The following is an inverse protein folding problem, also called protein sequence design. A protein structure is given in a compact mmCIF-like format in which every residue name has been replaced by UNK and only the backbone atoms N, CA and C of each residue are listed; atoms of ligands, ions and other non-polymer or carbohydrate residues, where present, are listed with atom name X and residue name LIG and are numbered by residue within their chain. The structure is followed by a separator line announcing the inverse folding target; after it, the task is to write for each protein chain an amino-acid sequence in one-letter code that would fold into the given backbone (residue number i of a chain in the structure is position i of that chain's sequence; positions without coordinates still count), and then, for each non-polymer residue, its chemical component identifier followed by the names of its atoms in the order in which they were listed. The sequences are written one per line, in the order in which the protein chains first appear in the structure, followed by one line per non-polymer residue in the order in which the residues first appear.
data_IF_655447679336
#
_entry.id   IF_655447679336
#
_cell.length_a   1.000
_cell.length_b   1.000
_cell.length_c   1.000
_cell.angle_alpha   90.00
_cell.angle_beta   90.00
_cell.angle_gamma   90.00
#
_symmetry.space_group_name_H-M   'P 1'
#
loop_
_entity.id
_entity.type
_entity.pdbx_description
1 polymer ?
#
# COMPACT_ATOMS: atom_id res chain seq x y z
N UNK A 1 12.88 -10.54 15.19
CA UNK A 1 11.57 -9.11 15.54
C UNK A 1 10.27 -9.94 14.91
N UNK A 2 9.07 -9.82 15.36
CA UNK A 2 7.90 -9.51 14.21
C UNK A 2 8.05 -8.16 13.50
N UNK A 3 8.43 -8.34 12.19
CA UNK A 3 8.32 -6.94 11.45
C UNK A 3 6.90 -6.37 11.64
N UNK A 4 6.95 -4.74 11.23
CA UNK A 4 5.35 -4.40 11.86
C UNK A 4 4.75 -4.21 10.65
N UNK A 5 3.63 -4.48 10.61
CA UNK A 5 3.06 -4.47 9.14
C UNK A 5 3.15 -3.37 8.31
N UNK A 6 3.59 -2.08 8.49
CA UNK A 6 3.93 -0.91 7.85
C UNK A 6 5.35 -1.22 7.05
N UNK A 7 6.04 -1.79 7.22
CA UNK A 7 7.80 -2.62 6.71
C UNK A 7 7.88 -2.17 5.40
N UNK A 8 6.90 -3.01 4.59
CA UNK A 8 6.98 -2.86 2.89
C UNK A 8 5.62 -2.27 2.39
N UNK A 9 4.29 -2.08 3.39
CA UNK A 9 3.26 -1.18 2.93
C UNK A 9 2.96 -0.39 2.00
N UNK A 10 2.61 -0.11 1.04
CA UNK A 10 2.67 0.23 -0.16
C UNK A 10 3.31 -0.15 -1.60
N UNK A 11 4.16 -0.75 -1.33
CA UNK A 11 5.51 -1.51 -2.18
C UNK A 11 4.92 -2.76 -2.72
N UNK A 12 5.04 -2.78 -3.78
CA UNK A 12 4.36 -3.91 -4.81
C UNK A 12 5.76 -4.80 -5.64
N UNK A 13 5.50 -6.25 -5.33
CA UNK A 13 6.18 -7.60 -5.41
C UNK A 13 5.83 -8.15 -6.56
N UNK A 14 6.86 -8.59 -7.64
CA UNK A 14 6.15 -9.53 -8.64
C UNK A 14 7.54 -10.85 -7.87
N UNK A 15 6.99 -12.01 -7.46
CA UNK A 15 7.67 -13.14 -7.26
C UNK A 15 7.85 -13.97 -8.89
N UNK A 16 9.14 -14.29 -9.40
CA UNK A 16 8.74 -15.25 -10.30
C UNK A 16 8.58 -16.72 -10.18
N UNK A 17 8.11 -17.31 -10.14
CA UNK A 17 7.64 -18.85 -10.42
C UNK A 17 6.65 -18.87 -8.79
N UNK A 18 6.62 -19.94 -9.05
CA UNK A 18 5.68 -20.74 -7.98
C UNK A 18 6.22 -20.31 -6.39
N UNK A 19 4.96 -19.42 -5.71
CA UNK A 19 5.46 -19.33 -3.75
C UNK A 19 4.32 -20.21 -2.78
N UNK A 20 4.87 -20.21 -1.91
CA UNK A 20 3.76 -21.42 -0.82
C UNK A 20 3.73 -20.41 -0.39
N UNK A 21 2.10 -20.64 -0.02
CA UNK A 21 1.01 -19.96 0.91
C UNK A 21 1.06 -19.74 2.13
N UNK A 22 2.68 -19.84 3.06
CA UNK A 22 3.16 -19.60 3.61
C UNK A 22 4.22 -18.24 3.86
N UNK A 23 4.74 -18.51 2.67
CA UNK A 23 5.90 -17.05 1.78
C UNK A 23 5.11 -15.92 1.90
N UNK A 24 4.07 -16.00 1.53
CA UNK A 24 3.38 -15.27 0.68
C UNK A 24 1.88 -14.62 1.88
N UNK A 25 2.05 -15.44 2.88
CA UNK A 25 1.52 -15.08 4.23
C UNK A 25 1.97 -13.99 5.06
N UNK A 26 3.24 -14.52 4.94
CA UNK A 26 4.21 -13.69 6.20
C UNK A 26 4.82 -12.40 4.97
N UNK A 27 4.67 -12.45 3.68
CA UNK A 27 5.09 -10.61 2.72
C UNK A 27 3.94 -10.21 3.42
N UNK A 28 2.74 -10.30 3.13
CA UNK A 28 1.50 -9.91 3.30
C UNK A 28 1.38 -9.36 4.60
N UNK A 29 1.82 -10.15 5.83
CA UNK A 29 1.91 -9.56 6.88
C UNK A 29 2.27 -8.34 7.09
N UNK A 30 3.73 -8.43 6.29
CA UNK A 30 5.05 -6.62 6.50
C UNK A 30 3.71 -5.65 5.47
N UNK A 31 2.72 -5.83 5.21
CA UNK A 31 1.60 -4.94 4.63
C UNK A 31 1.94 -4.72 2.76
N UNK A 32 3.46 -6.02 2.60
CA UNK A 32 3.98 -5.89 0.69
C UNK A 32 2.68 -6.33 0.03
N UNK A 33 2.11 -5.94 -1.40
CA UNK A 33 1.50 -6.11 -1.91
C UNK A 33 2.16 -7.41 -3.12
N UNK A 34 1.78 -8.36 -2.82
CA UNK A 34 2.65 -9.94 -3.68
C UNK A 34 1.71 -10.97 -4.48
N UNK A 35 2.92 -10.44 -6.09
CA UNK A 35 2.36 -11.01 -6.89
C UNK A 35 3.07 -12.07 -7.31
N UNK A 36 2.50 -12.79 -7.89
CA UNK A 36 3.31 -14.35 -8.74
C UNK A 36 3.17 -14.69 -9.73
N UNK A 37 3.77 -15.54 -10.55
CA UNK A 37 3.63 -16.16 -11.33
C UNK A 37 4.83 -16.72 -12.42
N UNK A 38 5.14 -17.55 -13.44
CA UNK A 38 6.19 -17.44 -14.49
C UNK A 38 6.32 -16.04 -15.47
N UNK A 39 5.12 -16.23 -15.54
CA UNK A 39 4.97 -14.46 -16.44
C UNK A 39 4.67 -13.54 -15.85
N UNK A 40 5.74 -12.24 -16.26
CA UNK A 40 5.52 -10.94 -15.69
C UNK A 40 4.55 -9.98 -16.50
N UNK A 41 3.41 -9.89 -16.08
CA UNK A 41 2.16 -9.03 -17.32
C UNK A 41 2.47 -7.62 -17.93
N UNK A 42 2.67 -7.91 -18.90
CA UNK A 42 3.56 -6.38 -19.64
C UNK A 42 3.09 -5.10 -19.08
N UNK A 43 2.29 -5.52 -18.94
CA UNK A 43 1.34 -3.67 -18.47
C UNK A 43 0.94 -3.68 -16.99
N UNK A 44 1.45 -4.53 -16.12
CA UNK A 44 1.61 -4.23 -14.63
C UNK A 44 3.24 -3.97 -14.32
N UNK A 45 3.27 -2.16 -13.94
CA UNK A 45 4.92 -2.25 -13.22
C UNK A 45 4.29 -2.89 -11.56
N UNK A 46 5.95 -3.13 -11.39
CA UNK A 46 5.76 -3.31 -9.88
C UNK A 46 7.19 -2.94 -9.45
N UNK A 47 7.60 -2.54 -7.95
CA UNK A 47 8.80 -1.59 -7.16
C UNK A 47 9.70 -2.54 -7.40
N UNK A 48 9.53 -3.86 -7.54
CA UNK A 48 10.54 -4.68 -7.50
C UNK A 48 9.81 -6.40 -7.86
N UNK A 49 10.88 -6.72 -9.03
CA UNK A 49 10.60 -7.82 -9.76
C UNK A 49 12.42 -8.75 -9.37
N UNK A 50 11.63 -10.03 -8.91
CA UNK A 50 12.55 -11.00 -8.61
C UNK A 50 12.17 -12.38 -8.95
N UNK A 51 13.34 -13.25 -9.56
CA UNK A 51 13.47 -15.23 -9.21
C UNK A 51 13.36 -15.18 -7.75
N UNK A 52 12.01 -16.39 -7.59
CA UNK A 52 12.01 -16.84 -5.63
C UNK A 52 12.89 -17.18 -5.29
N UNK A 53 13.91 -17.82 -6.35
CA UNK A 53 15.21 -18.38 -5.89
C UNK A 53 16.66 -17.61 -5.75
N UNK A 54 16.18 -16.26 -5.34
CA UNK A 54 17.38 -15.09 -5.04
C UNK A 54 16.68 -14.64 -4.31
N UNK A 55 16.24 -15.00 -3.11
CA UNK A 55 15.35 -14.72 -1.85
C UNK A 55 16.05 -15.40 -0.89
N UNK A 56 16.89 -14.98 0.00
CA UNK A 56 17.47 -15.98 1.06
C UNK A 56 16.58 -16.20 2.01
N UNK A 57 16.61 -17.76 2.06
CA UNK A 57 15.07 -18.30 2.86
C UNK A 57 15.48 -18.87 4.19
N UNK A 58 16.91 -17.86 4.49
CA UNK A 58 17.19 -18.67 5.87
C UNK A 58 16.51 -18.36 6.92
N UNK A 59 15.89 -17.30 7.18
CA UNK A 59 15.05 -16.57 8.47
C UNK A 59 14.18 -15.50 7.79
N UNK A 60 13.20 -14.86 8.56
CA UNK A 60 12.54 -13.58 8.26
C UNK A 60 13.58 -12.19 8.13
N UNK A 61 14.59 -12.18 9.03
CA UNK A 61 15.36 -11.12 9.03
C UNK A 61 16.22 -10.94 8.03
N UNK A 62 16.55 -12.13 7.37
CA UNK A 62 17.56 -12.02 5.75
C UNK A 62 16.62 -11.77 4.95
N UNK A 63 15.26 -12.12 4.75
CA UNK A 63 14.58 -11.97 3.92
C UNK A 63 13.85 -10.33 3.63
N UNK A 64 13.80 -10.05 4.96
CA UNK A 64 13.48 -8.52 5.30
C UNK A 64 15.03 -7.50 5.00
N UNK A 65 15.97 -7.75 5.12
CA UNK A 65 17.13 -6.84 4.46
C UNK A 65 17.46 -7.54 3.27
N UNK A 66 16.88 -8.42 2.66
CA UNK A 66 17.43 -8.52 1.36
C UNK A 66 16.32 -7.66 0.16
N UNK A 67 15.12 -7.77 0.89
CA UNK A 67 13.76 -7.06 0.23
C UNK A 67 14.10 -5.25 0.70
N UNK A 68 14.64 -4.50 1.66
CA UNK A 68 15.49 -3.81 1.90
C UNK A 68 16.23 -3.10 1.27
N UNK A 69 17.39 -3.53 0.98
CA UNK A 69 18.29 -3.37 0.32
C UNK A 69 18.03 -3.09 -1.73
N UNK A 70 16.66 -3.92 -2.22
CA UNK A 70 16.11 -4.20 -3.19
C UNK A 70 15.76 -3.00 -3.84
N UNK A 71 14.29 -2.77 -3.02
CA UNK A 71 13.29 -2.15 -3.08
C UNK A 71 13.76 -0.47 -3.30
N UNK A 72 12.92 0.70 -4.22
CA UNK A 72 13.68 1.93 -4.04
C UNK A 72 13.12 2.62 -2.74
N UNK A 73 13.71 3.38 -2.16
CA UNK A 73 13.56 4.35 -1.43
C UNK A 73 12.39 4.71 -1.23
N UNK A 74 11.15 4.80 -2.02
CA UNK A 74 9.40 4.75 -1.56
C UNK A 74 8.75 4.35 -2.60
N UNK A 75 7.60 3.46 -2.09
CA UNK A 75 6.89 2.95 -3.26
C UNK A 75 6.37 3.63 -3.75
N UNK A 76 6.25 3.66 -5.89
CA UNK A 76 5.28 4.41 -6.65
C UNK A 76 4.11 4.37 -6.14
N UNK A 77 3.56 5.82 -6.65
CA UNK A 77 2.06 6.25 -6.92
C UNK A 77 1.55 5.79 -7.78
N UNK A 78 0.67 4.54 -8.14
CA UNK A 78 0.34 4.48 -9.23
C UNK A 78 -1.00 2.97 -9.17
N UNK A 79 -2.15 3.67 -10.33
CA UNK A 79 -3.19 2.46 -10.54
C UNK A 79 -2.41 0.91 -10.91
N UNK A 80 -3.65 0.56 -9.99
CA UNK A 80 -3.74 -1.42 -10.68
C UNK A 80 -4.80 -1.30 -11.93
N UNK A 81 -5.16 -1.42 -12.45
CA UNK A 81 -5.53 -1.56 -13.78
C UNK A 81 -5.99 -2.68 -14.02
N UNK A 82 -5.62 -4.11 -13.60
CA UNK A 82 -6.27 -5.40 -13.34
C UNK A 82 -7.66 -5.14 -12.36
N UNK A 83 -6.88 -4.43 -10.97
CA UNK A 83 -8.32 -4.46 -10.10
C UNK A 83 -9.35 -2.86 -10.26
N UNK A 84 -8.69 -1.88 -11.12
CA UNK A 84 -9.96 -1.47 -12.15
C UNK A 84 -10.91 -1.78 -13.37
N UNK A 85 -10.34 -2.85 -14.35
CA UNK A 85 -10.93 -3.77 -14.96
C UNK A 85 -11.88 -4.60 -14.30
N UNK A 86 -11.55 -4.98 -13.33
CA UNK A 86 -12.17 -5.99 -12.43
C UNK A 86 -13.69 -5.66 -11.94
N UNK A 87 -13.50 -4.21 -11.18
CA UNK A 87 -14.38 -3.18 -10.77
C UNK A 87 -15.73 -2.71 -11.43
N UNK A 88 -15.09 -2.19 -12.80
CA UNK A 88 -16.02 -1.41 -13.53
C UNK A 88 -15.88 -2.09 -15.19
N UNK A 89 -15.88 -3.46 -15.16
CA UNK A 89 -15.49 -4.05 -16.47
C UNK A 89 -15.14 -3.16 -17.69
N UNK A 90 -14.05 -2.41 -17.54
CA UNK A 90 -13.36 -1.50 -18.93
C UNK A 90 -14.90 -0.74 -19.40
N UNK A 91 -15.75 -0.19 -18.29
CA UNK A 91 -17.10 0.93 -18.71
C UNK A 91 -15.90 2.75 -18.65
N UNK A 92 -15.12 3.37 -19.50
CA UNK A 92 -14.20 4.49 -18.65
C UNK A 92 -15.29 5.95 -18.19
N UNK A 93 -16.31 5.59 -18.87
CA UNK A 93 -17.29 6.95 -18.12
C UNK A 93 -17.49 6.62 -16.26
N UNK A 94 -17.74 5.44 -16.29
CA UNK A 94 -17.64 4.88 -14.99
C UNK A 94 -16.59 5.06 -13.99
N UNK A 95 -15.52 4.92 -14.68
CA UNK A 95 -13.99 5.43 -13.88
C UNK A 95 -13.47 6.62 -13.84
N UNK A 96 -14.57 7.81 -15.02
CA UNK A 96 -14.45 8.91 -14.71
C UNK A 96 -15.50 9.55 -13.77
N UNK A 97 -16.41 9.02 -13.56
CA UNK A 97 -17.37 9.46 -12.55
C UNK A 97 -16.88 9.08 -10.96
N UNK A 98 -16.29 7.71 -10.64
CA UNK A 98 -15.46 7.47 -9.60
C UNK A 98 -14.48 8.15 -8.74
N UNK A 99 -13.77 8.43 -10.14
CA UNK A 99 -12.50 9.51 -9.89
C UNK A 99 -12.85 10.89 -9.83
N UNK A 100 -14.22 11.34 -10.32
CA UNK A 100 -14.51 12.85 -9.86
C UNK A 100 -14.96 12.57 -8.37
N UNK A 101 -15.69 11.78 -8.11
CA UNK A 101 -16.46 11.26 -6.51
C UNK A 101 -15.29 11.12 -5.62
N UNK A 102 -14.54 10.58 -5.98
CA UNK A 102 -12.85 10.25 -5.18
C UNK A 102 -11.80 10.91 -4.88
N UNK A 103 -12.27 12.09 -5.78
CA UNK A 103 -11.56 13.08 -5.38
C UNK A 103 -12.31 14.25 -4.35
N UNK A 104 -13.10 14.88 -4.52
CA UNK A 104 -14.74 15.19 -3.68
C UNK A 104 -14.50 14.68 -2.23
N UNK A 105 -14.19 12.90 -2.10
CA UNK A 105 -13.81 13.06 -0.99
C UNK A 105 -12.66 12.95 -0.43
N UNK A 106 -11.50 12.66 -1.11
CA UNK A 106 -9.91 12.39 -0.63
C UNK A 106 -10.15 14.07 -0.32
N UNK A 107 -10.06 15.33 -1.04
CA UNK A 107 -9.89 16.66 -0.23
C UNK A 107 -10.60 17.24 0.64
N UNK A 108 -12.01 16.73 1.20
CA UNK A 108 -12.58 16.59 2.47
C UNK A 108 -11.33 16.13 3.11
N UNK A 109 -11.73 14.67 3.11
CA UNK A 109 -10.82 13.62 4.01
C UNK A 109 -9.20 14.55 4.28
N UNK A 110 -8.78 15.13 3.38
CA UNK A 110 -7.57 15.73 4.09
C UNK A 110 -6.97 16.59 4.66
N UNK A 111 -8.61 17.46 4.69
CA UNK A 111 -8.54 18.66 5.23
C UNK A 111 -8.89 18.03 6.79
N UNK A 112 -9.68 17.02 7.36
CA UNK A 112 -10.05 16.39 8.58
C UNK A 112 -8.66 15.66 9.02
N UNK A 113 -7.78 15.24 8.26
CA UNK A 113 -7.00 14.21 8.55
C UNK A 113 -6.06 15.01 9.13
N UNK A 114 -5.34 16.71 8.19
CA UNK A 114 -4.30 17.55 8.59
C UNK A 114 -4.88 18.12 9.98
N UNK A 115 -6.20 18.72 10.09
CA UNK A 115 -6.85 19.00 11.57
C UNK A 115 -6.72 18.12 12.66
N UNK A 116 -6.72 16.84 12.60
CA UNK A 116 -7.27 15.85 13.85
C UNK A 116 -5.73 15.89 14.51
N UNK A 117 -6.08 15.91 16.08
CA UNK A 117 -5.25 15.76 17.29
C UNK A 117 -5.62 14.06 17.34
N UNK A 118 -6.96 13.69 17.66
CA UNK A 118 -7.38 12.55 17.78
C UNK A 118 -7.14 11.25 16.78
N UNK A 119 -6.21 10.76 18.03
CA UNK A 119 -6.14 9.44 17.29
C UNK A 119 -7.42 8.14 16.26
N UNK A 120 -8.43 8.49 17.45
CA UNK A 120 -9.82 7.89 16.99
C UNK A 120 -10.07 8.44 15.49
N UNK A 121 -9.91 9.64 15.26
CA UNK A 121 -10.40 10.73 14.55
C UNK A 121 -9.45 10.18 13.23
N UNK A 122 -8.67 10.32 13.38
CA UNK A 122 -6.99 9.83 12.10
C UNK A 122 -7.71 8.39 11.79
N UNK A 123 -8.14 7.22 12.74
CA UNK A 123 -8.37 6.01 12.22
C UNK A 123 -9.39 5.82 11.17
N UNK A 124 -10.47 6.41 11.86
CA UNK A 124 -11.58 6.62 11.06
C UNK A 124 -11.54 7.11 9.84
N UNK A 125 -10.97 8.17 9.77
CA UNK A 125 -11.12 9.07 8.29
C UNK A 125 -9.83 7.83 7.19
N UNK A 126 -8.79 7.42 7.94
CA UNK A 126 -7.95 6.25 7.25
C UNK A 126 -8.77 4.99 6.37
N UNK A 127 -9.77 4.79 7.33
CA UNK A 127 -10.76 3.73 7.26
C UNK A 127 -11.51 4.21 5.84
N UNK A 128 -12.06 5.42 6.38
CA UNK A 128 -12.58 5.42 5.05
C UNK A 128 -12.08 5.80 3.70
N UNK A 129 -10.94 6.64 3.78
CA UNK A 129 -9.89 7.18 2.57
C UNK A 129 -9.23 5.69 2.05
N UNK A 130 -9.01 4.92 2.72
CA UNK A 130 -8.88 3.14 2.23
C UNK A 130 -9.71 3.02 1.24
N UNK A 131 -10.93 2.88 1.57
CA UNK A 131 -11.61 2.38 0.35
C UNK A 131 -12.13 3.05 -0.40
N UNK A 132 -12.02 4.30 -0.67
CA UNK A 132 -11.76 5.76 -1.51
C UNK A 132 -10.50 5.22 -2.59
N UNK A 133 -9.62 4.79 -1.97
CA UNK A 133 -8.44 4.20 -2.93
C UNK A 133 -8.74 3.11 -3.42
N UNK A 134 -9.26 1.87 -3.12
CA UNK A 134 -9.47 0.67 -3.09
C UNK A 134 -10.08 1.21 -4.58
N UNK A 135 -11.52 1.67 -4.69
CA UNK A 135 -12.26 1.82 -6.03
C UNK A 135 -11.56 2.84 -6.80
N UNK A 136 -10.43 3.43 -6.58
CA UNK A 136 -9.87 4.19 -7.84
C UNK A 136 -8.18 3.34 -8.41
N UNK A 137 -8.31 2.12 -7.64
CA UNK A 137 -7.13 1.20 -8.02
C UNK A 137 -6.20 1.67 -7.18
N UNK A 138 -6.16 2.44 -6.47
CA UNK A 138 -4.37 2.66 -5.91
C UNK A 138 -4.55 1.47 -4.62
N UNK A 139 -4.08 0.33 -5.01
CA UNK A 139 -4.19 -0.69 -4.14
C UNK A 139 -2.55 -0.63 -3.15
N UNK A 140 -1.56 -0.23 -3.78
CA UNK A 140 -0.45 -0.14 -2.82
C UNK A 140 -0.62 1.19 -1.51
N UNK A 141 -1.42 2.25 -2.41
CA UNK A 141 -1.31 3.25 -1.18
C UNK A 141 -2.59 3.28 -0.65
N UNK A 142 -3.71 2.16 -0.54
CA UNK A 142 -4.53 1.42 -0.08
C UNK A 142 -3.84 0.71 0.96
N UNK A 143 -2.75 -0.30 0.58
CA UNK A 143 -2.20 -1.15 1.22
C UNK A 143 -1.55 -0.65 2.48
N UNK A 144 -0.55 0.49 2.44
CA UNK A 144 0.07 1.85 3.33
C UNK A 144 -1.41 2.07 4.49
N UNK A 145 -2.28 2.96 3.38
CA UNK A 145 -3.47 3.40 4.72
C UNK A 145 -3.92 1.99 5.57
N UNK A 146 -3.87 1.05 5.60
CA UNK A 146 -4.19 -0.59 5.99
C UNK A 146 -3.50 -0.40 6.84
N UNK A 147 -2.37 -0.38 6.63
CA UNK A 147 -0.76 -0.91 7.86
C UNK A 147 -0.66 0.31 8.72
N UNK A 148 -0.99 1.19 8.62
CA UNK A 148 -1.27 2.77 8.99
C UNK A 148 -2.32 2.41 10.11
N UNK A 149 -3.79 2.38 9.76
CA UNK A 149 -5.09 1.59 10.22
C UNK A 149 -4.68 1.20 11.82
N UNK A 150 -4.02 -0.16 11.11
CA UNK A 150 -3.64 -1.57 12.04
C UNK A 150 -2.62 -0.79 13.05
N UNK A 151 -1.80 -0.56 12.99
CA UNK A 151 -0.54 0.16 13.57
C UNK A 151 -1.40 0.89 15.07
N UNK A 152 -2.60 1.48 14.64
CA UNK A 152 -3.19 2.58 15.06
C UNK A 152 -3.98 1.98 16.06
N UNK A 153 -4.98 1.37 15.48
CA UNK A 153 -6.40 0.63 16.34
C UNK A 153 -6.00 0.11 17.24
N UNK A 154 -4.97 -0.77 17.35
CA UNK A 154 -4.07 -1.83 18.43
C UNK A 154 -3.04 -0.61 19.55
N UNK A 155 -2.66 0.33 19.25
CA UNK A 155 -2.69 1.54 20.35
C UNK A 155 -0.74 0.93 20.43
N UNK A 156 -0.47 0.09 19.99
CA UNK A 156 1.12 -0.53 19.99
C UNK A 156 1.86 -0.98 18.91
N UNK A 157 1.77 -0.46 17.58
CA UNK A 157 2.29 -0.79 16.76
C UNK A 157 3.49 0.50 16.67
N UNK A 158 4.80 -0.07 17.27
CA UNK A 158 6.08 0.35 16.76
C UNK A 158 6.31 0.47 15.04
N UNK A 159 6.39 1.51 14.01
CA UNK A 159 6.64 1.81 13.17
C UNK A 159 7.90 1.68 12.48
N UNK A 160 8.31 0.66 11.64
CA UNK A 160 9.36 -0.04 11.13
C UNK A 160 10.35 1.44 10.50
N UNK A 161 9.41 2.53 9.58
CA UNK A 161 9.77 3.43 8.81
C UNK A 161 9.83 4.83 9.29
N UNK A 162 8.96 5.02 10.51
CA UNK A 162 8.96 6.62 10.69
C UNK A 162 9.22 6.51 12.31
N UNK A 163 9.81 6.91 12.96
CA UNK A 163 10.44 7.19 14.31
C UNK A 163 8.71 7.98 15.32
N UNK A 164 8.05 8.70 14.57
CA UNK A 164 7.10 9.37 15.07
C UNK A 164 5.91 9.63 14.37
N UNK A 165 4.68 9.77 15.07
CA UNK A 165 3.47 10.24 14.28
C UNK A 165 3.26 11.08 13.04
N UNK A 166 4.09 12.32 13.50
CA UNK A 166 4.40 13.71 12.88
C UNK A 166 4.82 13.05 11.77
N UNK A 167 5.52 12.74 11.32
CA UNK A 167 6.97 12.40 10.52
C UNK A 167 5.87 11.07 9.60
N UNK A 168 4.97 9.98 10.17
CA UNK A 168 4.02 9.22 9.61
C UNK A 168 2.89 10.20 8.96
N UNK A 169 2.43 10.89 9.45
CA UNK A 169 1.29 11.59 9.12
C UNK A 169 1.61 12.49 8.00
N UNK A 170 2.43 13.19 8.17
CA UNK A 170 2.70 14.00 6.77
C UNK A 170 3.60 13.14 5.56
N UNK A 171 4.20 12.06 5.93
CA UNK A 171 4.58 11.48 4.94
C UNK A 171 2.87 10.55 4.00
N UNK A 172 2.30 10.35 4.92
CA UNK A 172 1.01 9.44 3.99
C UNK A 172 0.18 11.03 3.39
N UNK A 173 -0.02 11.95 4.28
CA UNK A 173 -1.36 12.94 3.64
C UNK A 173 -0.28 13.38 2.30
N UNK A 174 0.89 13.38 2.27
CA UNK A 174 1.72 13.89 1.23
C UNK A 174 1.41 13.20 0.22
N UNK A 175 1.90 11.77 -0.10
CA UNK A 175 1.80 10.27 -1.29
C UNK A 175 -0.12 10.50 -1.11
N UNK A 176 -1.06 10.84 -0.19
CA UNK A 176 -2.54 10.67 -0.54
C UNK A 176 -3.31 12.12 -1.13
N UNK A 177 -2.14 13.65 -1.25
CA UNK A 177 -2.56 14.53 -1.67
C UNK A 177 -1.74 14.71 -3.59
N UNK A 178 -0.49 13.73 -3.80
CA UNK A 178 -0.55 13.49 -4.82
C UNK A 178 -1.65 12.75 -5.68
N UNK A 179 -2.33 11.67 -5.17
CA UNK A 179 -3.49 11.15 -5.56
C UNK A 179 -4.35 12.08 -5.71
N UNK A 180 -4.91 12.36 -4.98
CA UNK A 180 -5.77 13.47 -5.20
C UNK A 180 -5.80 14.82 -6.33
N UNK A 181 -4.59 15.10 -6.39
CA UNK A 181 -4.05 16.24 -7.54
C UNK A 181 -3.86 15.34 -9.03
N UNK A 182 -3.94 14.38 -8.91
CA UNK A 182 -3.97 13.82 -10.51
C UNK A 182 -5.14 13.02 -10.39
N UNK A 183 -6.48 12.77 -9.61
CA UNK A 183 -7.56 12.56 -10.44
C UNK A 183 -8.42 14.52 -10.41
#
# INVERSE_FOLDING_TARGET
MHHSPDAFAGFSLFLKGDITDGLKSALDSWGLVVYSGDVIPTKVLYDLVIEKDQIPMKDSDSIFQFLSDKFPQAPAIRTDEKALNLLYQGIPQLIMEVNHLAKVSLNKDLEILGAAVELEVVALILHKMKSTLALIGYVGLQSEVVAWEKIWKHGQGESSRHANWSGHRDALFTRISVVEGML
#
